data_IF_044763860579
#
_entry.id   IF_044763860579
#
_cell.length_a   1.000
_cell.length_b   1.000
_cell.length_c   1.000
_cell.angle_alpha   90.00
_cell.angle_beta   90.00
_cell.angle_gamma   90.00
#
_symmetry.space_group_name_H-M   'P 1'
#
loop_
_entity.id
_entity.type
_entity.pdbx_description
1 polymer ?
#
# COMPACT_ATOMS: atom_id res chain seq x y z
N UNK A 1 19.54 13.65 -11.01
CA UNK A 1 19.92 12.29 -11.01
C UNK A 1 19.48 11.57 -9.71
N UNK A 2 18.26 10.58 -10.33
CA UNK A 2 18.04 9.70 -8.77
C UNK A 2 18.80 8.90 -8.69
N UNK A 3 18.68 8.81 -6.69
CA UNK A 3 19.56 7.89 -6.33
C UNK A 3 19.16 6.34 -6.34
N UNK A 4 19.90 5.23 -6.14
CA UNK A 4 18.49 3.87 -6.31
C UNK A 4 18.25 4.04 -4.81
N UNK A 5 17.25 3.31 -4.76
CA UNK A 5 15.93 3.13 -3.66
C UNK A 5 16.31 1.53 -2.90
N UNK A 6 16.46 1.37 -2.18
CA UNK A 6 16.14 -0.35 -1.49
C UNK A 6 14.46 -0.13 -1.20
N UNK A 7 13.60 -1.13 -1.94
CA UNK A 7 12.75 -1.33 -1.80
C UNK A 7 11.74 -2.72 -0.66
N UNK A 8 11.59 -2.69 0.32
CA UNK A 8 10.88 -3.73 1.20
C UNK A 8 9.22 -3.79 0.50
N UNK A 9 8.95 -4.82 0.26
CA UNK A 9 7.15 -4.90 -0.37
C UNK A 9 6.42 -5.92 0.81
N UNK A 10 5.66 -5.74 1.12
CA UNK A 10 4.57 -6.50 1.96
C UNK A 10 5.10 -7.42 3.16
N UNK A 11 5.80 -6.18 4.01
CA UNK A 11 6.23 -6.56 5.42
C UNK A 11 4.81 -6.54 6.27
N UNK A 12 4.97 -7.63 7.01
CA UNK A 12 3.56 -7.31 8.19
C UNK A 12 3.67 -6.69 9.22
N UNK A 13 2.68 -5.96 9.61
CA UNK A 13 2.72 -4.84 10.56
C UNK A 13 1.97 -5.39 11.89
N UNK A 14 0.83 -6.08 11.94
CA UNK A 14 -0.04 -7.08 12.27
C UNK A 14 -0.19 -8.36 12.01
N UNK A 15 -0.95 -8.86 13.04
CA UNK A 15 -1.24 -10.51 12.74
C UNK A 15 -2.50 -10.12 11.87
N UNK A 16 -2.70 -11.28 10.78
CA UNK A 16 -3.86 -11.34 9.79
C UNK A 16 -5.18 -11.38 10.91
N UNK A 17 -6.15 -10.55 10.53
CA UNK A 17 -7.37 -10.06 10.87
C UNK A 17 -8.50 -10.97 10.84
N UNK A 18 -8.29 -12.31 10.33
CA UNK A 18 -9.23 -13.52 10.31
C UNK A 18 -10.11 -14.18 11.43
N UNK A 19 -11.11 -15.10 11.33
CA UNK A 19 -11.77 -15.50 12.33
C UNK A 19 -12.12 -14.77 13.27
N UNK A 20 -11.92 -15.19 14.16
CA UNK A 20 -11.67 -14.53 15.78
C UNK A 20 -11.07 -13.43 16.00
N UNK A 21 -10.16 -12.84 14.83
CA UNK A 21 -9.55 -11.39 15.17
C UNK A 21 -10.02 -10.74 14.08
N UNK A 22 -11.11 -10.89 13.38
CA UNK A 22 -11.73 -10.05 12.54
C UNK A 22 -12.36 -8.64 13.05
N UNK A 23 -13.01 -8.40 13.70
CA UNK A 23 -13.27 -7.53 14.45
C UNK A 23 -12.95 -7.02 16.03
N UNK A 24 -11.76 -7.32 16.15
CA UNK A 24 -10.64 -6.96 17.55
C UNK A 24 -9.92 -5.77 16.64
N UNK A 25 -9.25 -4.98 17.58
CA UNK A 25 -8.07 -4.31 17.17
C UNK A 25 -6.83 -5.07 16.63
N UNK A 26 -6.25 -4.23 15.89
CA UNK A 26 -5.46 -5.10 15.02
C UNK A 26 -4.18 -5.85 16.13
N UNK A 27 -3.99 -6.91 16.43
CA UNK A 27 -3.15 -7.76 17.13
C UNK A 27 -1.55 -7.59 16.17
N UNK A 28 -0.37 -8.05 17.71
CA UNK A 28 0.87 -7.44 17.20
C UNK A 28 0.59 -8.92 15.66
N UNK A 29 2.18 -8.68 14.88
CA UNK A 29 2.60 -9.27 13.93
C UNK A 29 3.32 -10.43 14.89
N UNK A 30 3.16 -11.76 13.61
CA UNK A 30 3.01 -13.16 14.60
C UNK A 30 4.45 -12.45 14.07
N UNK A 31 6.06 -12.98 14.86
CA UNK A 31 7.14 -13.29 14.82
C UNK A 31 7.37 -14.74 14.03
N UNK A 32 8.41 -13.93 13.02
CA UNK A 32 9.14 -15.09 12.03
C UNK A 32 10.61 -15.34 12.83
N UNK A 33 10.89 -16.65 12.14
CA UNK A 33 12.73 -16.90 12.35
C UNK A 33 13.25 -16.65 11.16
N UNK A 34 14.38 -16.29 11.30
CA UNK A 34 15.60 -15.90 10.03
C UNK A 34 15.01 -15.37 9.02
N UNK A 35 15.61 -14.83 8.08
CA UNK A 35 14.62 -13.82 6.82
C UNK A 35 13.60 -13.79 6.20
N UNK A 36 12.86 -13.11 6.13
CA UNK A 36 11.47 -13.13 5.15
C UNK A 36 11.85 -11.69 3.95
N UNK A 37 11.34 -13.27 2.91
CA UNK A 37 11.13 -12.04 1.86
C UNK A 37 10.35 -10.95 1.34
N UNK A 38 10.72 -9.95 1.23
CA UNK A 38 9.70 -9.01 0.65
C UNK A 38 10.27 -8.13 -0.19
N UNK A 39 9.76 -8.62 -1.71
CA UNK A 39 10.08 -8.06 -2.89
C UNK A 39 8.93 -8.31 -3.46
N UNK A 40 7.75 -8.25 -3.25
CA UNK A 40 6.39 -8.80 -3.89
C UNK A 40 5.20 -7.75 -3.50
N UNK A 41 4.54 -6.80 -3.60
CA UNK A 41 3.16 -6.24 -3.26
C UNK A 41 2.57 -7.45 -2.25
N UNK A 42 1.80 -6.65 -1.32
CA UNK A 42 0.92 -8.15 -0.53
C UNK A 42 -0.43 -7.17 -1.09
N UNK A 43 -1.17 -8.49 -0.85
CA UNK A 43 -3.10 -8.56 -0.97
C UNK A 43 -3.35 -7.08 -0.54
N UNK A 44 -4.13 -6.58 -1.14
CA UNK A 44 -4.84 -5.46 -0.54
C UNK A 44 -6.04 -6.03 0.42
N UNK A 45 -6.56 -5.11 1.03
CA UNK A 45 -7.80 -5.54 1.65
C UNK A 45 -9.10 -5.61 1.06
N UNK A 46 -10.11 -6.35 1.63
CA UNK A 46 -11.11 -6.61 1.01
C UNK A 46 -12.41 -5.53 0.41
N UNK A 47 -11.98 -5.08 -0.53
CA UNK A 47 -13.33 -3.90 -0.72
C UNK A 47 -13.97 -3.84 -2.34
N UNK A 48 -14.77 -2.94 -2.27
CA UNK A 48 -15.71 -2.48 -3.55
C UNK A 48 -15.20 -1.54 -4.07
N UNK A 49 -14.59 -1.49 -5.11
CA UNK A 49 -14.45 0.20 -5.86
C UNK A 49 -15.45 0.00 -6.77
N UNK A 50 -15.51 1.44 -7.74
CA UNK A 50 -16.75 1.71 -8.11
C UNK A 50 -16.35 0.92 -9.66
N UNK A 51 -17.35 0.74 -10.34
CA UNK A 51 -17.64 -0.19 -11.74
C UNK A 51 -16.94 0.57 -12.48
N UNK A 52 -16.75 -0.16 -13.54
CA UNK A 52 -15.88 0.65 -14.69
C UNK A 52 -16.16 0.06 -16.10
N UNK A 53 -16.47 -1.25 -15.81
CA UNK A 53 -16.66 -2.62 -16.85
C UNK A 53 -17.51 -1.85 -18.19
N UNK A 54 -18.45 -1.23 -17.74
CA UNK A 54 -18.99 -0.60 -19.13
C UNK A 54 -19.09 1.39 -18.97
N UNK A 55 -18.34 1.46 -20.21
CA UNK A 55 -17.76 3.06 -20.38
C UNK A 55 -18.61 4.49 -20.45
N UNK A 56 -19.59 3.38 -21.11
CA UNK A 56 -20.86 4.59 -21.40
C UNK A 56 -21.73 4.74 -19.72
N UNK A 57 -22.07 3.74 -19.30
CA UNK A 57 -22.84 4.01 -18.05
C UNK A 57 -21.31 4.42 -16.80
N UNK A 58 -20.59 4.40 -17.61
CA UNK A 58 -19.25 4.58 -15.74
C UNK A 58 -19.30 6.51 -16.09
N UNK A 59 -19.00 7.09 -17.91
CA UNK A 59 -19.06 8.26 -17.98
C UNK A 59 -20.14 9.05 -17.58
N UNK A 60 -21.24 8.68 -17.32
CA UNK A 60 -22.47 9.19 -16.94
C UNK A 60 -22.54 9.43 -15.69
N UNK A 61 -21.85 8.87 -14.59
CA UNK A 61 -21.43 9.18 -13.30
C UNK A 61 -20.25 9.62 -12.98
N UNK A 62 -19.26 9.70 -14.04
CA UNK A 62 -18.01 10.52 -13.67
C UNK A 62 -16.88 10.71 -14.62
N UNK A 63 -16.01 11.85 -14.67
CA UNK A 63 -15.34 12.39 -15.55
C UNK A 63 -14.28 11.54 -16.38
N UNK A 64 -14.21 11.73 -17.09
CA UNK A 64 -13.42 10.55 -18.35
C UNK A 64 -11.37 11.19 -17.28
N UNK A 65 -11.65 11.82 -16.76
CA UNK A 65 -9.88 11.75 -15.90
C UNK A 65 -10.06 11.05 -14.98
N UNK A 66 -11.54 10.47 -14.04
CA UNK A 66 -11.76 10.26 -13.12
C UNK A 66 -11.80 8.29 -13.74
N UNK A 67 -12.08 8.39 -14.62
CA UNK A 67 -12.59 6.82 -15.75
C UNK A 67 -11.13 6.24 -15.72
N UNK A 68 -10.37 7.01 -16.48
CA UNK A 68 -8.71 7.03 -16.84
C UNK A 68 -8.30 6.60 -15.58
N UNK A 69 -8.23 7.11 -14.57
CA UNK A 69 -7.43 7.12 -13.02
C UNK A 69 -7.95 5.99 -12.78
N UNK A 70 -9.34 5.35 -12.53
CA UNK A 70 -9.55 3.96 -12.43
C UNK A 70 -9.41 2.74 -13.08
N UNK A 71 -9.13 3.21 -14.12
CA UNK A 71 -8.42 2.06 -14.81
C UNK A 71 -7.46 1.65 -14.88
N UNK A 72 -6.49 2.42 -14.49
CA UNK A 72 -4.94 2.53 -14.66
C UNK A 72 -4.68 1.75 -12.98
N UNK A 73 -5.55 1.90 -11.99
CA UNK A 73 -5.56 1.89 -10.47
C UNK A 73 -6.38 0.32 -10.09
N UNK A 74 -7.50 0.14 -10.84
CA UNK A 74 -8.34 -1.18 -10.47
C UNK A 74 -7.19 -2.72 -10.98
N UNK A 75 -6.80 -2.85 -11.72
CA UNK A 75 -5.23 -4.04 -11.85
C UNK A 75 -4.90 -4.35 -10.61
N UNK A 76 -4.05 -2.82 -9.84
CA UNK A 76 -3.35 -3.23 -8.53
C UNK A 76 -4.27 -3.69 -7.74
N UNK A 77 -4.94 -3.52 -7.36
CA UNK A 77 -6.47 -3.92 -6.33
C UNK A 77 -6.86 -5.08 -6.84
N UNK A 78 -6.79 -5.95 -7.56
CA UNK A 78 -7.68 -7.18 -7.54
C UNK A 78 -6.99 -8.24 -6.82
N UNK A 79 -6.30 -8.69 -6.64
CA UNK A 79 -5.39 -9.18 -5.57
C UNK A 79 -5.87 -9.13 -4.01
N UNK A 80 -7.05 -9.40 -3.63
CA UNK A 80 -7.61 -8.81 -1.69
C UNK A 80 -8.00 -10.01 -1.04
N UNK A 81 -7.58 -9.91 0.10
CA UNK A 81 -7.38 -10.68 1.10
C UNK A 81 -7.49 -10.00 2.34
N UNK A 82 -8.28 -10.87 3.60
CA UNK A 82 -8.62 -10.24 4.54
C UNK A 82 -6.86 -10.04 5.29
N UNK A 83 -6.37 -10.91 5.13
CA UNK A 83 -4.53 -10.86 5.76
C UNK A 83 -3.73 -9.70 4.81
N UNK A 84 -4.58 -8.71 5.16
CA UNK A 84 -3.90 -7.30 4.33
C UNK A 84 -2.79 -6.40 4.90
N UNK A 85 -2.65 -6.50 6.15
CA UNK A 85 -2.26 -5.90 7.69
C UNK A 85 -0.53 -5.69 7.11
N UNK A 86 -0.33 -5.25 5.41
CA UNK A 86 1.26 -5.14 5.34
C UNK A 86 1.16 -3.56 5.27
N UNK A 87 2.93 -3.26 5.05
CA UNK A 87 3.55 -2.08 4.31
C UNK A 87 4.29 -2.22 3.84
N UNK A 88 5.08 -1.13 2.91
CA UNK A 88 5.96 -1.05 1.90
C UNK A 88 6.86 -0.27 2.73
N UNK A 89 8.00 -0.21 2.59
CA UNK A 89 9.07 0.99 3.32
C UNK A 89 10.28 0.67 1.63
N UNK A 90 10.08 2.33 1.26
CA UNK A 90 11.09 2.98 0.33
C UNK A 90 12.77 3.36 1.21
N UNK A 91 13.73 2.81 1.16
CA UNK A 91 14.89 3.06 1.74
C UNK A 91 15.78 4.13 0.96
N UNK A 92 16.25 5.53 0.95
CA UNK A 92 17.71 5.85 -0.08
C UNK A 92 18.15 4.90 0.18
N UNK A 93 19.03 4.19 -1.02
CA UNK A 93 20.05 3.50 -1.12
C UNK A 93 21.41 4.17 -0.14
N UNK A 94 22.90 3.72 -0.83
CA UNK A 94 23.86 4.19 -0.08
C UNK A 94 24.39 5.08 -1.22
N UNK A 95 24.11 6.23 -1.37
CA UNK A 95 24.04 7.72 -2.02
C UNK A 95 24.68 8.26 -1.11
N UNK A 96 24.94 9.78 -1.28
CA UNK A 96 26.10 10.71 -0.75
C UNK A 96 25.94 10.64 1.32
N UNK A 97 24.86 10.33 1.67
CA UNK A 97 24.10 10.71 2.99
C UNK A 97 24.82 9.19 4.24
N UNK A 98 24.72 8.22 2.78
CA UNK A 98 24.92 6.85 3.16
C UNK A 98 24.08 6.38 4.19
N UNK A 99 23.71 4.56 4.59
CA UNK A 99 22.61 3.95 4.79
C UNK A 99 22.31 4.53 6.53
N UNK A 100 23.03 4.77 7.35
CA UNK A 100 23.13 5.17 9.20
C UNK A 100 22.66 6.80 8.99
N UNK A 101 22.72 7.10 7.97
CA UNK A 101 21.54 8.65 7.99
C UNK A 101 20.66 8.97 8.53
N UNK A 102 20.57 9.53 9.74
CA UNK A 102 18.56 10.24 9.93
C UNK A 102 17.94 10.77 8.66
N UNK A 103 17.52 9.68 8.28
CA UNK A 103 16.24 10.13 7.31
C UNK A 103 15.07 10.22 8.06
N UNK A 104 14.66 11.49 7.24
CA UNK A 104 12.93 11.71 7.81
C UNK A 104 12.24 10.97 6.99
N UNK A 105 11.43 10.07 8.44
CA UNK A 105 10.16 8.90 7.67
C UNK A 105 8.93 10.26 7.06
N UNK A 106 8.26 9.48 6.02
CA UNK A 106 6.66 10.07 5.60
C UNK A 106 5.93 9.01 5.86
N UNK A 107 5.34 8.25 6.28
CA UNK A 107 4.30 7.74 6.61
C UNK A 107 3.10 7.86 5.78
N UNK A 108 2.43 7.12 4.59
CA UNK A 108 1.48 7.64 3.62
C UNK A 108 0.48 6.50 4.16
N UNK A 109 -0.80 7.08 4.50
CA UNK A 109 -2.18 6.74 4.74
C UNK A 109 -2.85 6.91 3.63
N UNK A 110 -3.13 6.31 2.66
CA UNK A 110 -3.84 6.34 1.39
C UNK A 110 -5.52 6.68 1.80
N UNK A 111 -5.82 7.93 1.12
CA UNK A 111 -7.66 8.47 1.31
C UNK A 111 -8.49 7.58 0.47
N UNK A 112 -9.37 8.02 0.02
CA UNK A 112 -10.76 7.98 0.03
C UNK A 112 -11.99 7.19 0.38
N UNK A 113 -12.83 6.86 0.44
CA UNK A 113 -14.15 6.95 1.42
C UNK A 113 -13.93 5.59 2.97
N UNK A 114 -12.86 5.52 2.67
CA UNK A 114 -12.65 3.84 3.79
C UNK A 114 -12.85 2.96 3.34
N UNK A 115 -13.53 2.77 1.74
CA UNK A 115 -14.15 1.81 1.89
C UNK A 115 -13.20 0.95 0.34
N UNK A 116 -12.14 1.55 0.23
CA UNK A 116 -11.80 0.98 -0.96
C UNK A 116 -10.34 2.02 -1.06
N UNK A 117 -9.67 1.35 -2.42
CA UNK A 117 -7.96 2.07 -2.31
C UNK A 117 -7.01 0.87 -1.48
N UNK A 118 -5.60 1.12 -1.56
CA UNK A 118 -3.97 0.42 -0.91
C UNK A 118 -3.43 1.33 -0.73
N UNK A 119 -2.37 1.14 0.27
CA UNK A 119 -1.15 1.33 -0.06
C UNK A 119 -0.28 1.04 -1.03
N UNK A 120 -0.47 -0.02 -1.77
CA UNK A 120 0.18 -0.71 -3.08
C UNK A 120 -0.16 -0.04 -4.15
N UNK A 121 -0.62 0.82 -3.96
CA UNK A 121 -1.33 1.71 -5.29
C UNK A 121 0.58 3.15 -5.37
N UNK A 122 1.12 3.52 -4.22
CA UNK A 122 1.72 4.21 -3.81
C UNK A 122 3.31 4.24 -4.34
N UNK A 123 3.87 4.39 -5.18
CA UNK A 123 5.00 3.70 -5.19
C UNK A 123 5.45 5.18 -4.87
N UNK A 124 6.27 4.93 -3.93
CA UNK A 124 7.58 6.06 -3.05
C UNK A 124 8.96 5.82 -3.33
N UNK A 125 9.35 5.12 -4.18
CA UNK A 125 11.17 5.53 -5.07
C UNK A 125 11.23 6.89 -5.50
N UNK A 126 10.75 7.48 -6.10
CA UNK A 126 10.37 8.63 -6.68
C UNK A 126 11.52 9.94 -5.53
N UNK A 127 9.70 9.97 -4.45
CA UNK A 127 9.82 10.53 -3.24
C UNK A 127 11.48 10.10 -2.35
N UNK A 128 11.67 9.29 -2.27
CA UNK A 128 12.80 8.46 -1.72
C UNK A 128 13.59 9.01 -2.33
N UNK A 129 14.67 8.84 -3.64
CA UNK A 129 15.28 9.13 -4.17
C UNK A 129 15.79 10.57 -4.33
N UNK A 130 14.76 11.09 -4.56
CA UNK A 130 14.63 12.82 -4.75
C UNK A 130 14.89 13.37 -3.14
N UNK A 131 13.92 13.15 -2.64
CA UNK A 131 14.08 14.28 -1.00
C UNK A 131 14.86 13.53 -0.36
N UNK A 132 15.86 12.08 -0.14
CA UNK A 132 16.34 11.55 0.81
C UNK A 132 15.57 11.36 2.39
N UNK A 133 14.10 10.62 1.89
CA UNK A 133 13.29 10.40 2.93
C UNK A 133 13.20 8.48 2.91
N UNK A 134 12.77 8.23 3.92
CA UNK A 134 12.32 7.05 3.81
C UNK A 134 10.66 6.99 4.02
N UNK A 135 10.10 6.72 2.75
CA UNK A 135 8.43 6.21 2.75
C UNK A 135 8.35 4.89 2.63
N UNK A 136 7.21 5.29 3.50
CA UNK A 136 6.12 4.32 3.80
C UNK A 136 5.04 4.19 3.38
N UNK A 137 4.30 3.18 2.54
CA UNK A 137 3.06 3.43 2.32
C UNK A 137 2.76 2.11 3.01
N UNK A 138 1.53 2.06 3.65
CA UNK A 138 0.27 0.55 4.70
C UNK A 138 -0.89 0.74 4.08
N UNK A 139 -1.55 -0.69 4.05
CA UNK A 139 -3.24 -1.37 4.11
C UNK A 139 -3.63 -1.00 5.49
N UNK A 140 -4.74 -0.40 5.45
CA UNK A 140 -5.59 -0.41 6.88
C UNK A 140 -7.05 -1.54 6.26
N UNK A 141 -7.75 -1.93 7.09
CA UNK A 141 -9.06 -2.62 6.81
C UNK A 141 -9.76 -1.36 6.27
N UNK A 142 -11.15 -1.60 6.03
CA UNK A 142 -12.15 -0.71 5.00
C UNK A 142 -13.55 -1.68 5.10
N UNK A 143 -14.28 -0.41 5.18
CA UNK A 143 -15.67 -0.90 4.71
C UNK A 143 -16.11 -1.48 6.29
N UNK A 144 -16.86 -2.64 5.63
CA UNK A 144 -16.89 -3.56 7.33
C UNK A 144 -16.21 -3.97 8.13
N UNK A 145 -14.81 -4.26 7.52
CA UNK A 145 -13.92 -5.02 8.17
C UNK A 145 -12.90 -4.09 8.87
N UNK A 146 -13.24 -2.97 8.31
CA UNK A 146 -12.53 -1.37 9.27
C UNK A 146 -12.83 -1.04 10.46
#
# INVERSE_FOLDING_TARGET
HLEPVEAFLGVPYASPPVGNARYTPALDPIPWSGTRLADAMPPVCPQKYPDISNMTAALENMPKGRYMYLRRLIPLLANQSENCLHLNIYVPGSGNRGVDAPYAVIVFVQGESYDWNSGNVYDGSVLTSYGHVIVVTLNFRLGILG
#
